data_IF_222478296606
#
_entry.id   IF_222478296606
#
_cell.length_a   1.000
_cell.length_b   1.000
_cell.length_c   1.000
_cell.angle_alpha   90.00
_cell.angle_beta   90.00
_cell.angle_gamma   90.00
#
_symmetry.space_group_name_H-M   'P 1'
#
loop_
_entity.id
_entity.type
_entity.pdbx_description
1 polymer ?
#
# COMPACT_ATOMS: atom_id res chain seq x y z
N UNK A 1 -9.56 -10.97 17.77
CA UNK A 1 -10.15 -9.98 16.95
C UNK A 1 -8.72 -8.52 17.30
N UNK A 2 -8.02 -8.14 16.36
CA UNK A 2 -6.89 -7.10 16.79
C UNK A 2 -7.76 -5.71 16.90
N UNK A 3 -7.57 -5.41 17.98
CA UNK A 3 -8.31 -4.77 19.18
C UNK A 3 -7.17 -3.42 18.60
N UNK A 4 -7.60 -2.35 17.71
CA UNK A 4 -6.91 -1.53 17.88
C UNK A 4 -6.91 0.03 18.32
N UNK A 5 -6.19 0.54 18.94
CA UNK A 5 -7.00 1.73 19.61
C UNK A 5 -7.20 2.66 18.23
N UNK A 6 -8.22 3.89 18.43
CA UNK A 6 -8.63 4.96 17.33
C UNK A 6 -7.05 5.55 17.15
N UNK A 7 -6.83 5.89 15.57
CA UNK A 7 -6.21 6.81 15.76
C UNK A 7 -4.67 6.04 15.62
N UNK A 8 -4.41 4.97 15.68
CA UNK A 8 -3.07 4.31 16.22
C UNK A 8 -2.48 3.63 15.16
N UNK A 9 -2.79 3.31 13.79
CA UNK A 9 -2.36 2.34 12.57
C UNK A 9 -1.23 3.55 11.94
N UNK A 10 -0.30 3.02 11.54
CA UNK A 10 0.14 3.57 10.06
C UNK A 10 0.23 2.49 9.03
N UNK A 11 -0.87 3.07 8.50
CA UNK A 11 -0.99 2.30 7.49
C UNK A 11 -0.31 2.27 5.66
N UNK A 12 0.24 1.34 5.35
CA UNK A 12 1.13 1.08 4.71
C UNK A 12 1.11 0.90 2.94
N UNK A 13 1.23 1.06 1.74
CA UNK A 13 0.79 0.84 0.42
C UNK A 13 1.84 1.02 -0.20
N UNK A 14 2.29 -0.28 -0.98
CA UNK A 14 3.03 -0.59 -2.36
C UNK A 14 4.31 -0.97 -1.26
N UNK A 15 5.47 -1.20 -2.28
CA UNK A 15 6.42 -1.98 -1.71
C UNK A 15 7.62 -0.36 -1.52
N UNK A 16 8.09 -0.28 -0.51
CA UNK A 16 9.17 1.35 0.27
C UNK A 16 10.39 0.37 -0.30
N UNK A 17 11.64 1.08 0.11
CA UNK A 17 12.73 0.81 0.27
C UNK A 17 13.01 0.37 1.34
N UNK A 18 14.05 -0.31 1.69
CA UNK A 18 14.34 -0.24 3.40
C UNK A 18 15.15 0.68 4.23
N UNK A 19 15.45 1.78 3.42
CA UNK A 19 15.70 3.15 3.64
C UNK A 19 14.22 3.75 3.77
N UNK A 20 13.65 3.83 3.10
CA UNK A 20 12.27 4.35 3.49
C UNK A 20 11.49 3.72 4.65
N UNK A 21 11.55 2.41 4.95
CA UNK A 21 10.86 1.45 5.82
C UNK A 21 11.15 2.29 7.04
N UNK A 22 13.16 2.14 7.15
CA UNK A 22 13.52 2.38 8.48
C UNK A 22 12.92 4.12 8.70
N UNK A 23 12.41 4.68 8.22
CA UNK A 23 12.30 5.75 8.58
C UNK A 23 10.61 5.87 9.61
N UNK A 24 9.87 4.40 9.01
CA UNK A 24 8.76 4.77 10.10
C UNK A 24 8.55 4.39 11.30
N UNK A 25 8.55 5.32 12.38
CA UNK A 25 8.61 4.89 13.69
C UNK A 25 7.33 4.55 14.55
N UNK A 26 6.21 4.28 13.85
CA UNK A 26 4.77 3.87 14.17
C UNK A 26 5.36 2.62 15.11
N UNK A 27 4.74 3.12 16.71
CA UNK A 27 4.72 1.76 18.01
C UNK A 27 3.33 1.63 18.10
N UNK A 28 2.28 1.49 17.67
CA UNK A 28 1.17 1.13 18.09
C UNK A 28 0.80 0.11 16.92
N UNK A 29 0.38 0.29 15.94
CA UNK A 29 -0.20 -0.11 14.61
C UNK A 29 0.56 0.01 13.22
N UNK A 30 1.46 -1.18 12.46
CA UNK A 30 1.89 -1.10 11.56
C UNK A 30 1.16 -2.43 10.59
N UNK A 31 0.33 -1.35 9.31
CA UNK A 31 -0.50 -2.56 8.68
C UNK A 31 -0.22 -1.84 7.44
N UNK A 32 -0.13 -3.24 6.73
CA UNK A 32 0.63 -2.93 5.62
C UNK A 32 -0.74 -4.02 4.61
N UNK A 33 -1.01 -2.96 3.61
CA UNK A 33 -1.66 -3.75 2.04
C UNK A 33 -0.83 -4.91 1.54
N UNK A 34 -1.41 -5.68 1.22
CA UNK A 34 -0.57 -6.93 0.83
C UNK A 34 -0.46 -6.10 -0.82
N UNK A 35 -0.77 -5.41 -1.54
CA UNK A 35 0.39 -5.44 -3.27
C UNK A 35 -0.01 -5.77 -3.70
N UNK A 36 -1.67 -6.48 -4.18
CA UNK A 36 -1.86 -6.61 -5.41
C UNK A 36 -1.36 -5.92 -6.52
N UNK A 37 -1.24 -7.25 -7.92
CA UNK A 37 -1.19 -8.66 -7.75
C UNK A 37 -0.12 -9.60 -7.25
N UNK A 38 0.92 -8.79 -7.06
CA UNK A 38 2.33 -9.46 -6.79
C UNK A 38 2.38 -10.01 -5.45
N UNK A 39 1.95 -9.55 -4.61
CA UNK A 39 2.09 -9.50 -2.80
C UNK A 39 3.75 -8.91 -2.63
N UNK A 40 3.84 -8.58 -3.06
CA UNK A 40 5.38 -8.39 -3.16
C UNK A 40 5.58 -7.41 -1.29
N UNK A 41 4.47 -6.20 -1.55
CA UNK A 41 4.70 -5.41 -0.71
C UNK A 41 4.09 -5.63 1.06
N UNK A 42 3.37 -7.07 0.88
CA UNK A 42 3.16 -7.50 2.50
C UNK A 42 4.62 -8.25 2.56
N UNK A 43 4.91 -9.18 1.70
CA UNK A 43 5.84 -9.96 1.62
C UNK A 43 7.38 -8.98 2.08
N UNK A 44 7.85 -8.33 1.46
CA UNK A 44 8.85 -7.24 1.39
C UNK A 44 8.91 -6.37 2.49
N UNK A 45 7.97 -5.77 2.96
CA UNK A 45 7.89 -4.95 4.04
C UNK A 45 7.48 -5.12 5.21
N UNK A 46 6.85 -6.56 5.34
CA UNK A 46 6.71 -7.16 6.63
C UNK A 46 7.84 -8.02 7.03
N UNK A 47 8.88 -8.53 6.33
CA UNK A 47 10.16 -9.13 6.57
C UNK A 47 11.00 -7.95 6.92
N UNK A 48 11.22 -6.89 6.73
CA UNK A 48 12.13 -5.85 7.18
C UNK A 48 11.39 -5.82 9.02
N UNK A 49 10.06 -5.90 8.87
CA UNK A 49 9.83 -5.32 10.02
C UNK A 49 9.94 -6.17 11.25
N UNK A 50 9.66 -7.30 10.71
CA UNK A 50 10.10 -8.63 11.46
C UNK A 50 11.43 -8.70 12.05
N UNK A 51 12.46 -8.51 11.02
CA UNK A 51 13.84 -8.64 11.31
C UNK A 51 14.41 -7.37 12.06
N UNK A 52 13.19 -6.03 12.63
CA UNK A 52 13.81 -5.35 13.19
C UNK A 52 12.39 -5.85 14.94
N UNK A 53 12.40 -7.09 14.97
CA UNK A 53 11.51 -7.03 16.14
C UNK A 53 10.25 -6.37 15.96
N UNK A 54 9.93 -6.47 15.18
CA UNK A 54 8.32 -5.74 15.19
C UNK A 54 7.15 -6.35 14.59
N UNK A 55 5.91 -6.11 15.14
CA UNK A 55 5.23 -7.24 14.55
C UNK A 55 4.12 -6.69 13.93
N UNK A 56 4.58 -6.37 12.44
CA UNK A 56 3.54 -6.05 10.78
C UNK A 56 2.26 -6.62 10.89
N UNK A 57 1.28 -6.11 10.36
CA UNK A 57 -0.09 -6.78 10.84
C UNK A 57 -0.09 -6.75 8.60
N UNK A 58 -0.43 -7.54 7.88
CA UNK A 58 -0.53 -7.66 6.70
C UNK A 58 -2.71 -7.85 6.92
N UNK A 59 -2.65 -6.67 5.79
CA UNK A 59 -4.21 -6.91 5.21
C UNK A 59 -4.38 -7.16 4.15
N UNK A 60 -5.67 -7.51 3.15
CA UNK A 60 -5.85 -7.41 1.77
C UNK A 60 -6.64 -6.47 1.25
N UNK A 61 -5.96 -5.29 0.66
CA UNK A 61 -6.20 -4.01 -0.13
C UNK A 61 -7.72 -3.63 0.01
N UNK A 62 -8.29 -4.10 -0.35
CA UNK A 62 -9.79 -3.95 0.32
C UNK A 62 -10.26 -3.58 1.78
N UNK A 63 -9.60 -4.02 2.63
CA UNK A 63 -9.65 -3.98 4.31
C UNK A 63 -9.07 -2.06 4.66
N UNK A 64 -8.32 -1.93 4.01
CA UNK A 64 -8.02 -0.30 3.68
C UNK A 64 -8.99 0.20 4.74
N UNK A 65 -10.07 0.51 3.86
CA UNK A 65 -11.35 1.36 3.80
C UNK A 65 -12.01 1.03 5.12
N UNK A 66 -12.29 -0.17 5.38
CA UNK A 66 -12.92 -0.67 7.22
C UNK A 66 -11.92 0.26 8.14
N UNK A 67 -11.01 -0.16 7.95
CA UNK A 67 -9.76 0.83 8.91
C UNK A 67 -10.11 2.34 8.67
N UNK A 68 -10.44 3.15 7.82
CA UNK A 68 -10.92 4.03 7.84
C UNK A 68 -12.27 4.73 8.60
N UNK A 69 -13.37 3.32 8.03
CA UNK A 69 -14.48 3.72 8.81
C UNK A 69 -14.47 3.55 10.37
N UNK A 70 -14.03 2.57 10.48
CA UNK A 70 -13.63 2.51 12.08
C UNK A 70 -12.93 3.90 12.98
N UNK A 71 -12.14 4.95 12.00
CA UNK A 71 -11.50 6.05 12.43
C UNK A 71 -10.15 4.85 13.25
N UNK A 72 -9.25 4.04 13.13
CA UNK A 72 -8.08 3.66 13.02
C UNK A 72 -6.69 3.93 12.86
N UNK A 73 -6.85 4.39 11.48
CA UNK A 73 -5.60 5.35 10.75
C UNK A 73 -5.51 6.30 11.01
N UNK A 74 -3.97 6.64 11.79
CA UNK A 74 -3.41 7.15 12.11
C UNK A 74 -2.65 8.44 11.27
N UNK A 75 -2.32 7.84 10.04
CA UNK A 75 -1.40 8.25 9.02
C UNK A 75 -1.28 7.25 7.98
N UNK A 76 -1.24 7.92 6.76
CA UNK A 76 -0.70 6.69 5.17
C UNK A 76 0.59 7.36 5.29
N UNK A 77 1.14 6.00 4.67
CA UNK A 77 2.52 5.73 3.81
C UNK A 77 2.48 5.44 2.87
N UNK A 78 2.72 6.14 1.58
CA UNK A 78 2.58 5.45 0.28
C UNK A 78 3.91 5.79 -0.33
N UNK A 79 4.19 3.97 -0.95
CA UNK A 79 5.37 3.97 -2.01
C UNK A 79 5.43 4.94 -3.07
N UNK A 80 6.21 5.98 -3.41
CA UNK A 80 6.39 6.62 -3.93
C UNK A 80 7.53 6.87 -5.16
N UNK A 81 7.82 6.48 -6.78
CA UNK A 81 8.20 6.55 -7.31
C UNK A 81 8.99 7.89 -8.01
N UNK A 82 8.28 8.83 -7.71
CA UNK A 82 8.24 9.80 -8.62
C UNK A 82 6.96 11.18 -8.00
N UNK A 83 7.40 12.33 -7.80
CA UNK A 83 6.76 13.20 -7.78
C UNK A 83 6.75 14.53 -8.16
N UNK A 84 6.10 15.54 -7.85
CA UNK A 84 6.01 16.88 -8.88
C UNK A 84 5.05 18.12 -7.99
N UNK A 85 4.94 18.95 -8.25
CA UNK A 85 3.87 20.03 -8.24
C UNK A 85 2.75 20.10 -8.40
N UNK A 86 2.59 19.04 -9.38
CA UNK A 86 0.82 18.22 -10.00
C UNK A 86 0.41 16.73 -9.19
N UNK A 87 1.26 15.67 -8.36
CA UNK A 87 1.19 14.82 -7.98
C UNK A 87 2.02 13.74 -7.66
N UNK A 88 1.94 12.52 -7.38
CA UNK A 88 2.85 11.65 -7.43
C UNK A 88 2.79 10.47 -8.22
N UNK A 89 3.18 9.92 -8.45
CA UNK A 89 3.53 8.56 -9.01
C UNK A 89 3.79 7.24 -8.11
N UNK A 90 2.89 6.38 -7.96
CA UNK A 90 2.74 5.58 -6.60
C UNK A 90 2.59 4.40 -7.01
N UNK A 91 2.42 3.10 -6.50
CA UNK A 91 2.21 1.85 -6.40
C UNK A 91 0.42 1.62 -6.83
N UNK A 92 -0.18 1.04 -7.68
CA UNK A 92 -1.56 0.99 -7.80
C UNK A 92 -2.24 0.81 -6.00
N UNK A 93 -3.34 1.45 -6.35
CA UNK A 93 -4.02 1.55 -4.86
C UNK A 93 -3.36 2.48 -3.90
N UNK A 94 -2.82 3.51 -4.08
CA UNK A 94 -2.02 4.54 -3.72
C UNK A 94 -3.79 5.84 -3.70
N UNK A 95 -4.04 5.70 -4.67
CA UNK A 95 -5.02 7.08 -5.10
C UNK A 95 -6.22 6.73 -4.43
N UNK A 96 -6.66 5.86 -4.00
CA UNK A 96 -7.79 5.41 -2.99
C UNK A 96 -7.84 5.74 -1.88
N UNK A 97 -6.66 5.06 -1.30
CA UNK A 97 -6.12 5.55 0.12
C UNK A 97 -5.94 6.81 0.11
N UNK A 98 -5.17 7.56 -0.72
CA UNK A 98 -5.21 9.10 -0.37
C UNK A 98 -6.67 9.64 -0.99
N UNK A 99 -7.71 9.28 -1.59
CA UNK A 99 -8.58 9.76 -1.15
C UNK A 99 -9.50 9.86 0.07
N UNK A 100 -9.60 8.61 0.50
CA UNK A 100 -9.96 8.22 1.90
C UNK A 100 -9.00 8.52 2.99
N UNK A 101 -8.34 9.11 2.75
CA UNK A 101 -6.88 9.92 4.33
C UNK A 101 -7.73 11.69 3.64
N UNK A 102 -7.77 11.96 2.90
CA UNK A 102 -8.64 13.32 2.76
C UNK A 102 -9.99 13.19 3.21
N UNK A 103 -10.78 12.26 3.30
CA UNK A 103 -11.93 12.30 3.60
C UNK A 103 -12.41 12.49 4.88
N UNK A 104 -10.99 11.86 5.65
CA UNK A 104 -11.04 10.95 7.27
C UNK A 104 -10.04 12.51 7.56
N UNK A 105 -9.75 13.30 6.99
CA UNK A 105 -8.41 14.69 7.73
C UNK A 105 -7.22 13.72 8.07
N UNK A 106 -6.95 12.83 7.92
CA UNK A 106 -6.21 11.98 7.74
C UNK A 106 -4.35 12.15 6.99
N UNK A 107 -3.23 12.57 7.09
CA UNK A 107 -2.27 12.62 6.65
C UNK A 107 -1.63 12.04 5.52
N UNK A 108 -1.35 12.18 4.73
CA UNK A 108 -0.47 11.19 3.73
C UNK A 108 0.98 11.58 3.49
N UNK A 109 1.86 10.75 3.58
CA UNK A 109 3.61 10.53 3.52
C UNK A 109 4.03 9.88 2.35
N UNK A 110 4.38 10.51 1.63
CA UNK A 110 4.84 9.68 0.27
C UNK A 110 6.42 9.92 1.05
N UNK A 111 7.39 8.16 0.80
CA UNK A 111 8.25 7.67 1.04
C UNK A 111 8.78 6.72 0.17
N UNK A 112 10.33 6.80 -0.62
CA UNK A 112 10.77 6.35 -1.76
C UNK A 112 10.45 4.62 -2.11
N UNK A 113 9.79 4.38 -2.84
CA UNK A 113 9.58 2.84 -3.67
C UNK A 113 10.54 2.18 -3.80
N UNK A 114 10.52 1.02 -3.92
CA UNK A 114 11.57 0.25 -4.70
C UNK A 114 11.04 0.73 -6.50
N UNK A 115 11.77 0.94 -7.29
CA UNK A 115 11.35 1.42 -8.64
C UNK A 115 10.74 0.08 -9.63
N UNK A 116 10.23 0.32 -10.16
CA UNK A 116 9.59 -0.83 -11.00
C UNK A 116 10.31 -0.58 -12.16
N UNK A 117 10.40 -1.64 -12.75
CA UNK A 117 11.08 -1.65 -14.19
C UNK A 117 10.00 -1.49 -15.05
N UNK A 118 8.42 -1.73 -14.43
CA UNK A 118 7.59 -1.48 -15.86
C UNK A 118 6.25 -1.51 -14.50
N UNK A 119 5.73 -0.33 -15.95
CA UNK A 119 4.20 0.66 -15.57
C UNK A 119 3.27 -0.63 -15.26
N UNK A 120 2.82 -1.57 -16.65
CA UNK A 120 1.45 -2.43 -16.38
C UNK A 120 2.06 -3.72 -16.08
N UNK A 121 1.35 -4.37 -15.91
CA UNK A 121 1.84 -5.97 -15.57
C UNK A 121 1.61 -7.28 -16.66
N UNK A 122 1.55 -8.20 -16.72
CA UNK A 122 0.80 -9.08 -17.40
C UNK A 122 -0.61 -9.79 -16.92
N UNK A 123 -1.23 -10.18 -18.20
CA UNK A 123 -2.96 -10.83 -17.96
C UNK A 123 -2.01 -12.16 -16.21
N UNK A 124 -0.96 -12.66 -16.68
CA UNK A 124 -0.99 -13.76 -15.81
C UNK A 124 -0.53 -13.44 -14.00
N UNK A 125 -0.33 -12.14 -14.04
CA UNK A 125 -0.60 -11.50 -13.01
C UNK A 125 -1.58 -11.39 -12.22
N UNK A 126 -2.86 -11.47 -12.63
CA UNK A 126 -3.98 -11.34 -11.83
C UNK A 126 -4.87 -12.53 -12.00
N UNK A 127 -4.47 -14.09 -13.05
CA UNK A 127 -5.44 -15.01 -13.54
C UNK A 127 -4.57 -15.88 -12.76
N UNK A 128 -3.24 -15.51 -12.41
CA UNK A 128 -3.04 -16.41 -11.41
C UNK A 128 -2.23 -16.00 -10.44
N UNK A 129 -1.68 -17.20 -9.50
CA UNK A 129 -0.78 -16.27 -7.99
C UNK A 129 -0.14 -18.16 -7.88
N UNK A 130 0.83 -17.69 -7.55
CA UNK A 130 1.88 -18.55 -7.03
C UNK A 130 1.97 -20.29 -7.77
N UNK A 131 1.40 -19.95 -9.51
CA UNK A 131 1.12 -20.92 -10.49
C UNK A 131 -0.22 -21.64 -10.08
N UNK A 132 -0.89 -21.19 -9.53
CA UNK A 132 -2.47 -21.41 -9.69
C UNK A 132 -3.26 -20.49 -10.04
N UNK A 133 -4.19 -21.13 -11.05
CA UNK A 133 -5.46 -20.23 -11.76
C UNK A 133 -6.14 -19.20 -10.79
N UNK A 134 -6.37 -18.44 -10.62
CA UNK A 134 -7.46 -17.86 -9.70
C UNK A 134 -8.69 -17.01 -10.19
N UNK A 135 -8.88 -17.07 -11.67
CA UNK A 135 -9.64 -16.30 -12.30
C UNK A 135 -9.80 -17.63 -13.24
N UNK A 136 -10.73 -17.50 -14.53
CA UNK A 136 -11.23 -18.59 -15.42
C UNK A 136 -10.94 -18.16 -16.73
N UNK A 137 -9.96 -19.13 -17.37
CA UNK A 137 -9.43 -19.50 -18.69
C UNK A 137 -10.37 -17.93 -19.65
N UNK A 138 -9.42 -17.75 -20.41
CA UNK A 138 -10.25 -16.36 -21.55
C UNK A 138 -10.62 -14.90 -20.71
N UNK A 139 -10.93 -15.21 -19.49
CA UNK A 139 -10.82 -13.80 -18.28
C UNK A 139 -9.92 -12.76 -19.08
N UNK A 140 -10.24 -11.12 -19.46
CA UNK A 140 -9.82 -10.05 -20.06
C UNK A 140 -9.19 -9.57 -18.32
N UNK A 141 -7.72 -8.86 -18.64
CA UNK A 141 -7.52 -8.61 -17.73
C UNK A 141 -6.41 -6.83 -17.95
N UNK A 142 -6.44 -5.69 -17.05
CA UNK A 142 -5.91 -4.63 -17.09
C UNK A 142 -5.31 -4.65 -15.72
N UNK A 143 -3.97 -4.40 -15.97
CA UNK A 143 -2.75 -4.67 -14.70
C UNK A 143 -1.86 -2.82 -14.17
N UNK A 144 -2.94 -2.30 -14.05
CA UNK A 144 -1.46 -0.85 -13.66
C UNK A 144 -0.57 -1.31 -12.71
N UNK A 145 0.28 -1.23 -12.48
CA UNK A 145 1.54 -1.18 -11.59
C UNK A 145 1.56 -0.18 -11.05
N UNK A 146 1.31 1.25 -11.21
CA UNK A 146 1.24 2.47 -10.92
C UNK A 146 0.08 2.99 -11.11
N UNK A 147 0.14 4.10 -10.36
CA UNK A 147 -0.89 4.91 -10.68
C UNK A 147 -1.03 6.67 -10.10
N UNK A 148 -1.01 7.67 -10.64
CA UNK A 148 -1.08 9.21 -10.41
C UNK A 148 -1.88 9.29 -9.28
N UNK A 149 -1.29 10.25 -8.49
CA UNK A 149 -2.52 10.67 -6.79
C UNK A 149 -2.20 12.35 -7.06
N UNK A 150 -3.07 12.55 -7.51
CA UNK A 150 -2.90 14.20 -7.72
C UNK A 150 -2.73 14.80 -6.20
N UNK A 151 -2.01 15.87 -6.63
CA UNK A 151 -1.48 16.85 -5.25
C UNK A 151 -2.86 16.89 -4.36
N UNK A 152 -3.86 17.37 -4.71
CA UNK A 152 -5.61 17.65 -4.01
C UNK A 152 -5.44 16.60 -2.96
N UNK A 153 -5.19 15.48 -3.27
CA UNK A 153 -5.08 14.22 -2.07
C UNK A 153 -4.32 14.06 -1.22
N UNK A 154 -2.88 14.78 -1.72
CA UNK A 154 -1.29 14.98 -0.61
C UNK A 154 -1.24 15.46 0.35
N UNK A 155 -2.26 15.86 1.12
CA UNK A 155 -1.80 16.61 2.73
C UNK A 155 -1.47 15.99 3.45
#
# INVERSE_FOLDING_TARGET
MLDFKKNSICLIQGVLTNGSLAKIKAKDGIVICEGRPSLRAGEHNSRFFLDKKRQPIIICDNMAGYLFYKNLVKEVVLACQYADKTGALCDTGALILAVLAKKHNIAVRLLEAEHKKHFLGTSKDLLGLKGMATAPSGTNTYVPLVEWVPKKYLK
#
